data_IF_440554918377
#
_entry.id   IF_440554918377
#
_cell.length_a   1.000
_cell.length_b   1.000
_cell.length_c   1.000
_cell.angle_alpha   90.00
_cell.angle_beta   90.00
_cell.angle_gamma   90.00
#
_symmetry.space_group_name_H-M   'P 1'
#
loop_
_entity.id
_entity.type
_entity.pdbx_description
1 polymer ?
#
# COMPACT_ATOMS: atom_id res chain seq x y z
N UNK A 1 -18.22 8.51 13.65
CA UNK A 1 -19.21 7.87 12.49
C UNK A 1 -20.50 6.84 13.47
N UNK A 2 -20.92 6.75 14.18
CA UNK A 2 -21.90 5.89 14.26
C UNK A 2 -22.90 6.94 14.36
N UNK A 3 -22.62 7.86 15.39
CA UNK A 3 -23.59 9.16 15.72
C UNK A 3 -23.84 9.63 14.27
N UNK A 4 -23.35 9.73 13.06
CA UNK A 4 -23.60 10.20 11.22
C UNK A 4 -23.82 9.24 10.92
N UNK A 5 -24.30 7.60 11.45
CA UNK A 5 -25.29 6.88 11.02
C UNK A 5 -24.34 5.74 10.30
N UNK A 6 -23.27 5.63 10.54
CA UNK A 6 -22.47 4.04 9.71
C UNK A 6 -22.74 3.33 10.95
N UNK A 7 -22.88 2.34 10.79
CA UNK A 7 -23.10 1.13 11.51
C UNK A 7 -21.99 0.56 11.94
N UNK A 8 -22.04 -0.15 12.85
CA UNK A 8 -20.85 -0.71 13.33
C UNK A 8 -20.12 -2.31 12.73
N UNK A 9 -19.12 -2.06 11.90
CA UNK A 9 -18.94 -3.51 11.57
C UNK A 9 -17.54 -4.46 12.36
N UNK A 10 -17.80 -5.32 13.21
CA UNK A 10 -16.94 -6.32 13.26
C UNK A 10 -16.20 -6.83 12.71
N UNK A 11 -16.75 -7.37 11.58
CA UNK A 11 -16.21 -8.47 10.92
C UNK A 11 -15.73 -7.92 9.33
N UNK A 12 -14.79 -7.78 8.29
CA UNK A 12 -14.83 -7.31 7.28
C UNK A 12 -14.62 -8.64 6.27
N UNK A 13 -14.66 -9.19 6.91
CA UNK A 13 -14.18 -10.50 5.74
C UNK A 13 -15.49 -11.42 6.26
N UNK A 14 -16.75 -10.91 6.25
CA UNK A 14 -18.38 -11.81 6.70
C UNK A 14 -19.05 -11.59 5.48
N UNK A 15 -18.25 -11.38 4.44
CA UNK A 15 -19.20 -10.70 2.83
C UNK A 15 -19.77 -9.27 3.06
N UNK A 16 -20.05 -8.68 4.29
CA UNK A 16 -20.49 -7.27 3.84
C UNK A 16 -19.14 -6.21 4.22
N UNK A 17 -19.03 -5.14 3.69
CA UNK A 17 -17.86 -4.35 3.49
C UNK A 17 -17.94 -2.86 4.47
N UNK A 18 -19.52 -3.06 4.23
CA UNK A 18 -20.38 -1.45 5.00
C UNK A 18 -20.04 -1.22 6.33
N UNK A 19 -19.87 0.57 6.47
CA UNK A 19 -19.86 0.54 8.38
C UNK A 19 -18.35 0.87 8.45
N UNK A 20 -18.16 1.30 9.59
CA UNK A 20 -17.23 1.45 10.75
C UNK A 20 -16.67 0.27 11.68
N UNK A 21 -15.10 0.43 11.93
CA UNK A 21 -14.87 -1.08 12.68
C UNK A 21 -13.39 -0.49 12.28
N UNK A 22 -12.36 -1.44 13.19
CA UNK A 22 -11.19 -1.59 13.48
C UNK A 22 -10.67 -2.14 12.43
N UNK A 23 -9.33 -2.73 12.02
CA UNK A 23 -8.41 -3.02 11.08
C UNK A 23 -8.34 -4.30 11.88
N UNK A 24 -8.41 -5.00 10.99
CA UNK A 24 -7.60 -6.37 11.09
C UNK A 24 -5.97 -6.32 10.56
N UNK A 25 -4.96 -6.47 11.14
CA UNK A 25 -3.54 -5.96 10.88
C UNK A 25 -3.10 -7.69 10.84
N UNK A 26 -1.90 -7.62 10.33
CA UNK A 26 -1.28 -9.16 10.28
C UNK A 26 0.06 -8.49 11.80
N UNK A 27 -0.63 -8.51 12.72
CA UNK A 27 0.45 -8.58 13.74
C UNK A 27 0.39 -9.92 14.71
N UNK A 28 1.45 -10.31 15.27
CA UNK A 28 1.65 -11.58 16.09
C UNK A 28 2.38 -11.47 17.15
N UNK A 29 2.22 -10.57 18.43
CA UNK A 29 3.30 -10.84 19.45
C UNK A 29 4.07 -9.27 19.24
N UNK A 30 2.92 -8.50 19.02
CA UNK A 30 3.61 -7.02 18.76
C UNK A 30 4.83 -6.70 17.54
N UNK A 31 4.91 -8.00 16.33
CA UNK A 31 5.68 -7.99 15.59
C UNK A 31 4.48 -8.45 13.69
N UNK A 32 5.23 -7.77 13.28
CA UNK A 32 4.77 -7.45 11.57
C UNK A 32 4.54 -8.97 11.36
N UNK A 33 4.19 -9.44 10.64
CA UNK A 33 4.15 -10.84 10.56
C UNK A 33 3.90 -10.43 8.62
N UNK A 34 5.31 -10.81 7.70
CA UNK A 34 4.79 -11.05 6.27
C UNK A 34 4.41 -12.28 6.26
N UNK A 35 4.26 -12.33 5.07
CA UNK A 35 4.18 -13.54 4.81
C UNK A 35 5.52 -15.00 4.63
N UNK A 36 6.63 -13.92 4.68
CA UNK A 36 7.99 -14.60 4.47
C UNK A 36 8.08 -15.02 6.09
N UNK A 37 7.65 -14.59 7.02
CA UNK A 37 7.50 -15.08 8.27
C UNK A 37 6.77 -15.73 9.05
N UNK A 38 5.56 -16.14 8.18
CA UNK A 38 4.39 -16.88 8.70
C UNK A 38 4.54 -18.41 8.32
N UNK A 39 5.64 -17.80 6.48
CA UNK A 39 5.37 -19.21 6.05
C UNK A 39 6.56 -19.82 6.24
N UNK A 40 7.52 -19.24 5.85
CA UNK A 40 9.01 -19.50 5.62
C UNK A 40 9.91 -20.03 6.63
N UNK A 41 9.47 -19.53 7.86
CA UNK A 41 10.00 -19.72 9.49
C UNK A 41 10.47 -21.20 10.23
N UNK A 42 9.32 -22.31 9.45
CA UNK A 42 9.72 -23.57 9.07
C UNK A 42 9.97 -23.99 7.44
N UNK A 43 10.84 -23.79 6.88
CA UNK A 43 11.00 -23.80 5.79
C UNK A 43 11.16 -25.62 5.76
N UNK A 44 10.79 -26.05 4.22
CA UNK A 44 10.29 -27.50 4.20
C UNK A 44 11.60 -27.75 3.52
N UNK A 45 12.35 -29.02 3.51
CA UNK A 45 13.34 -29.83 3.00
C UNK A 45 13.48 -29.35 1.11
N UNK A 46 12.09 -29.87 0.65
CA UNK A 46 12.52 -29.48 -0.54
C UNK A 46 12.15 -28.17 -1.29
N UNK A 47 12.28 -26.86 -0.67
CA UNK A 47 11.96 -25.36 -0.65
C UNK A 47 14.01 -24.66 -0.82
N UNK A 48 13.99 -24.42 -2.18
CA UNK A 48 15.30 -23.64 -1.93
C UNK A 48 15.00 -22.45 -2.42
N UNK A 49 15.59 -21.38 -1.69
CA UNK A 49 15.31 -19.66 -2.29
C UNK A 49 16.52 -19.23 -2.44
N UNK A 50 16.70 -18.58 -3.51
CA UNK A 50 17.65 -17.83 -3.69
C UNK A 50 17.43 -15.86 -3.30
N UNK A 51 18.25 -15.70 -2.90
CA UNK A 51 17.86 -14.14 -2.26
C UNK A 51 19.11 -13.21 -3.01
N UNK A 52 18.80 -11.86 -3.27
CA UNK A 52 19.84 -10.92 -3.51
C UNK A 52 19.80 -11.03 -5.27
N UNK A 53 18.77 -11.79 -5.98
CA UNK A 53 19.03 -12.33 -7.15
C UNK A 53 18.03 -12.42 -7.99
N UNK A 54 18.09 -11.34 -8.82
CA UNK A 54 16.88 -10.23 -9.92
C UNK A 54 16.50 -11.53 -11.11
N UNK A 55 15.22 -11.74 -11.15
CA UNK A 55 14.63 -12.35 -12.65
C UNK A 55 14.61 -11.12 -13.88
N UNK A 56 15.81 -11.88 -15.04
CA UNK A 56 15.28 -10.89 -16.12
C UNK A 56 14.52 -11.25 -17.07
N UNK A 57 14.55 -12.47 -17.16
CA UNK A 57 13.48 -12.96 -18.38
C UNK A 57 13.01 -14.48 -18.04
N UNK A 58 12.25 -15.01 -18.46
CA UNK A 58 11.64 -16.32 -18.86
C UNK A 58 12.45 -16.88 -19.96
N UNK A 59 13.08 -18.20 -19.92
CA UNK A 59 13.10 -18.65 -20.87
C UNK A 59 12.22 -19.60 -21.46
N UNK A 60 11.71 -19.79 -23.08
CA UNK A 60 10.89 -19.95 -23.16
C UNK A 60 11.55 -20.69 -24.93
N UNK A 61 10.74 -22.07 -24.74
CA UNK A 61 11.37 -22.57 -26.06
C UNK A 61 10.42 -23.84 -26.48
N UNK A 62 9.65 -23.70 -27.62
CA UNK A 62 8.77 -24.51 -28.75
C UNK A 62 7.36 -24.36 -27.32
N UNK A 63 7.31 -23.05 -27.47
CA UNK A 63 5.62 -22.47 -26.42
C UNK A 63 5.78 -22.90 -25.26
N UNK A 64 7.14 -23.36 -24.47
CA UNK A 64 6.58 -23.63 -23.14
C UNK A 64 7.95 -23.40 -22.62
N UNK A 65 8.04 -22.57 -21.00
CA UNK A 65 8.54 -22.01 -19.88
C UNK A 65 9.93 -23.27 -19.49
N UNK A 66 10.78 -22.90 -20.05
CA UNK A 66 11.93 -23.70 -19.30
C UNK A 66 12.83 -23.61 -18.53
N UNK A 67 13.06 -22.29 -18.05
CA UNK A 67 13.65 -21.74 -17.03
C UNK A 67 13.14 -20.20 -16.86
N UNK A 68 14.80 -19.60 -16.03
CA UNK A 68 14.91 -17.96 -15.39
C UNK A 68 16.10 -17.74 -16.16
N UNK A 69 16.24 -16.56 -16.77
CA UNK A 69 17.50 -16.10 -16.68
C UNK A 69 17.62 -14.99 -15.44
N UNK A 70 18.71 -15.26 -14.83
CA UNK A 70 18.83 -14.15 -13.47
C UNK A 70 19.97 -13.39 -13.87
N UNK A 71 19.99 -12.19 -12.79
CA UNK A 71 21.21 -11.61 -12.61
C UNK A 71 22.35 -12.60 -12.41
N UNK A 72 22.75 -13.33 -12.25
CA UNK A 72 23.79 -14.28 -11.98
C UNK A 72 23.93 -15.53 -12.76
N UNK A 73 23.19 -15.99 -14.31
CA UNK A 73 23.51 -16.72 -15.02
C UNK A 73 21.99 -17.35 -15.14
N UNK A 74 21.51 -18.71 -15.25
CA UNK A 74 20.53 -19.64 -15.58
C UNK A 74 19.50 -20.34 -14.83
N UNK A 75 18.84 -20.92 -14.50
CA UNK A 75 18.31 -21.55 -13.49
C UNK A 75 16.82 -21.97 -14.44
N UNK A 76 16.84 -23.43 -14.60
CA UNK A 76 16.24 -23.97 -15.23
C UNK A 76 14.57 -24.86 -14.08
N UNK A 77 13.68 -24.31 -14.48
CA UNK A 77 11.94 -25.23 -14.30
C UNK A 77 12.29 -26.42 -14.41
N UNK A 78 11.30 -27.30 -13.47
CA UNK A 78 11.45 -29.02 -13.97
C UNK A 78 10.20 -28.97 -14.77
N UNK A 79 9.25 -28.45 -14.08
CA UNK A 79 7.45 -28.47 -14.73
C UNK A 79 6.84 -26.75 -15.23
N UNK A 80 7.37 -25.87 -14.31
CA UNK A 80 6.21 -24.67 -14.28
C UNK A 80 7.23 -23.65 -14.00
N UNK A 81 6.96 -22.46 -14.49
CA UNK A 81 7.15 -21.21 -13.86
C UNK A 81 5.99 -20.03 -13.60
N UNK A 82 5.87 -20.07 -12.09
CA UNK A 82 5.37 -18.80 -11.32
C UNK A 82 5.51 -17.56 -11.09
N UNK A 83 4.81 -16.91 -11.94
CA UNK A 83 5.43 -15.05 -11.71
C UNK A 83 4.48 -14.94 -10.55
N UNK A 84 5.41 -14.09 -9.85
CA UNK A 84 5.11 -13.20 -8.41
C UNK A 84 5.52 -12.22 -8.26
N UNK A 85 5.84 -11.11 -8.73
CA UNK A 85 6.76 -10.25 -8.79
C UNK A 85 5.85 -9.16 -8.56
N UNK A 86 4.71 -9.11 -8.39
CA UNK A 86 3.48 -7.91 -8.49
C UNK A 86 3.24 -6.98 -9.87
N UNK A 87 2.17 -6.29 -9.56
CA UNK A 87 1.92 -5.69 -10.65
C UNK A 87 2.95 -4.80 -11.34
N UNK A 88 4.08 -4.34 -11.06
CA UNK A 88 4.95 -4.10 -11.65
C UNK A 88 6.10 -4.91 -12.91
N UNK A 89 6.52 -5.62 -12.07
CA UNK A 89 7.92 -6.82 -11.92
C UNK A 89 6.99 -7.60 -12.70
N UNK A 90 6.14 -7.95 -12.94
CA UNK A 90 5.30 -9.49 -13.59
C UNK A 90 5.33 -8.98 -15.26
N UNK A 91 4.48 -8.33 -15.45
CA UNK A 91 4.41 -7.13 -16.33
C UNK A 91 5.75 -7.01 -17.42
N UNK A 92 6.63 -6.17 -16.30
CA UNK A 92 8.00 -6.21 -16.91
C UNK A 92 8.65 -7.57 -17.46
N UNK A 93 8.92 -8.52 -16.56
CA UNK A 93 9.14 -10.12 -16.80
C UNK A 93 9.12 -10.30 -17.83
N UNK A 94 7.85 -10.41 -18.50
CA UNK A 94 6.35 -10.91 -19.35
C UNK A 94 7.25 -10.61 -20.66
N UNK A 95 7.25 -9.22 -20.89
CA UNK A 95 7.61 -8.05 -21.92
C UNK A 95 9.10 -8.19 -22.28
N UNK A 96 10.34 -8.45 -21.18
CA UNK A 96 11.32 -8.97 -21.48
C UNK A 96 11.37 -9.86 -22.37
N UNK A 97 10.80 -10.94 -22.06
CA UNK A 97 10.57 -12.18 -22.43
C UNK A 97 10.04 -12.69 -23.59
N UNK A 98 9.74 -11.49 -24.46
CA UNK A 98 8.87 -11.69 -25.53
C UNK A 98 7.02 -11.81 -25.70
N UNK A 99 6.77 -11.35 -24.21
CA UNK A 99 5.58 -11.98 -24.06
C UNK A 99 5.03 -10.40 -24.08
N UNK A 100 3.72 -10.02 -24.68
CA UNK A 100 3.41 -8.47 -24.53
C UNK A 100 2.51 -7.94 -25.95
N UNK A 101 2.42 -6.96 -26.06
CA UNK A 101 1.68 -5.92 -27.19
C UNK A 101 2.81 -6.07 -28.41
N UNK A 102 2.75 -6.57 -29.22
CA UNK A 102 3.28 -6.86 -30.58
C UNK A 102 4.43 -5.51 -31.18
N UNK A 103 3.08 -4.38 -31.01
CA UNK A 103 3.53 -2.61 -31.28
C UNK A 103 4.52 -2.48 -30.11
N UNK A 104 4.57 -2.46 -29.33
CA UNK A 104 5.71 -1.81 -28.22
C UNK A 104 6.84 -2.74 -27.92
N UNK A 105 6.63 -4.31 -28.02
CA UNK A 105 7.44 -4.77 -28.37
C UNK A 105 8.69 -4.70 -29.61
N UNK A 106 8.53 -4.70 -30.78
CA UNK A 106 9.17 -4.34 -31.82
C UNK A 106 9.54 -2.45 -31.44
N UNK A 107 8.82 -1.50 -30.89
CA UNK A 107 9.65 -0.63 -30.54
C UNK A 107 10.46 -0.64 -29.76
N UNK A 108 10.29 -1.21 -28.72
CA UNK A 108 12.00 -1.64 -27.86
C UNK A 108 13.26 -2.72 -28.17
N UNK A 109 12.77 -3.16 -30.04
CA UNK A 109 13.57 -4.52 -29.98
C UNK A 109 13.99 -5.66 -29.41
N UNK A 110 12.64 -5.78 -29.22
CA UNK A 110 12.22 -7.06 -28.40
C UNK A 110 12.00 -7.79 -29.31
N UNK A 111 12.35 -9.40 -29.56
CA UNK A 111 11.53 -10.25 -30.43
C UNK A 111 10.32 -10.58 -29.97
N UNK A 112 9.25 -10.60 -30.79
CA UNK A 112 7.78 -11.45 -29.96
C UNK A 112 7.77 -12.75 -30.18
N UNK A 113 7.63 -13.34 -29.01
CA UNK A 113 7.53 -14.72 -29.06
C UNK A 113 5.76 -14.93 -29.05
N UNK A 114 4.76 -14.09 -28.15
CA UNK A 114 3.64 -14.63 -28.05
C UNK A 114 3.09 -13.07 -28.20
N UNK A 115 2.26 -12.54 -29.06
CA UNK A 115 0.92 -11.61 -28.87
C UNK A 115 0.01 -11.42 -27.44
N UNK A 116 0.21 -10.72 -26.79
CA UNK A 116 -0.36 -10.99 -25.37
C UNK A 116 -0.70 -9.19 -25.11
N UNK A 117 -2.10 -8.92 -25.85
CA UNK A 117 -1.97 -7.16 -25.89
C UNK A 117 -2.25 -6.69 -24.56
N UNK A 118 -3.01 -7.50 -23.39
CA UNK A 118 -3.26 -7.22 -22.05
C UNK A 118 -2.23 -7.19 -20.99
N UNK A 119 -0.71 -7.52 -21.57
CA UNK A 119 0.36 -7.30 -20.89
C UNK A 119 0.52 -5.86 -20.44
N UNK A 120 0.46 -5.65 -19.15
CA UNK A 120 1.33 -3.83 -18.80
C UNK A 120 -0.35 -3.19 -19.50
N UNK A 121 -1.72 -3.62 -19.25
CA UNK A 121 -2.72 -3.26 -19.58
C UNK A 121 -3.36 -3.14 -18.28
N UNK A 122 -4.29 -2.22 -18.05
CA UNK A 122 -5.74 -1.80 -16.77
C UNK A 122 -4.71 -2.18 -15.38
N UNK A 123 -3.97 -1.12 -15.18
CA UNK A 123 -3.05 -0.67 -14.12
C UNK A 123 -4.33 0.05 -13.87
N UNK A 124 -4.63 -0.72 -12.03
CA UNK A 124 -5.48 -0.29 -11.24
C UNK A 124 -4.67 0.42 -9.67
N UNK A 125 -4.87 1.51 -9.42
CA UNK A 125 -4.82 1.62 -8.07
C UNK A 125 -5.09 2.43 -7.46
N UNK A 126 -5.97 2.28 -6.22
CA UNK A 126 -6.70 3.66 -5.12
C UNK A 126 -6.03 5.36 -5.41
N UNK A 127 -6.74 5.97 -5.90
CA UNK A 127 -6.12 7.69 -5.45
C UNK A 127 -6.81 7.94 -4.30
N UNK A 128 -6.01 8.51 -3.82
CA UNK A 128 -5.96 8.64 -2.04
C UNK A 128 -6.42 10.50 -1.91
N UNK A 129 -7.22 10.65 -1.21
CA UNK A 129 -7.17 12.19 -0.93
C UNK A 129 -7.34 12.21 0.61
N UNK A 130 -6.13 13.23 0.58
CA UNK A 130 -5.89 13.31 2.54
C UNK A 130 -6.51 14.16 3.02
N UNK A 131 -7.06 14.41 4.27
CA UNK A 131 -8.25 15.78 4.83
C UNK A 131 -7.82 15.44 6.51
N UNK A 132 -6.95 16.86 7.02
CA UNK A 132 -6.63 16.76 8.06
C UNK A 132 -8.10 17.73 8.83
N UNK A 133 -8.23 16.96 10.21
CA UNK A 133 -9.17 18.03 11.31
C UNK A 133 -8.56 18.21 12.44
N UNK A 134 -8.05 19.39 12.42
CA UNK A 134 -7.62 19.98 13.85
C UNK A 134 -8.29 19.93 15.42
N UNK A 135 -7.77 19.06 16.31
CA UNK A 135 -8.53 19.43 17.69
C UNK A 135 -7.87 20.73 18.50
N UNK A 136 -8.77 21.25 19.05
CA UNK A 136 -8.43 22.41 20.02
C UNK A 136 -8.26 21.57 21.09
N UNK A 137 -8.72 20.44 21.70
CA UNK A 137 -7.81 19.34 22.67
C UNK A 137 -6.90 18.20 22.64
N UNK A 138 -5.88 18.25 23.10
CA UNK A 138 -5.01 17.62 22.68
C UNK A 138 -4.77 16.24 23.40
N UNK A 139 -5.81 15.73 24.03
CA UNK A 139 -5.87 14.19 25.52
C UNK A 139 -6.37 13.26 23.90
N UNK A 140 -6.92 13.18 22.96
CA UNK A 140 -7.27 12.23 21.98
C UNK A 140 -6.20 11.92 21.04
N UNK A 141 -5.19 13.02 20.88
CA UNK A 141 -4.55 12.87 19.56
C UNK A 141 -3.60 12.17 20.05
N UNK A 142 -2.88 11.14 19.22
CA UNK A 142 -0.97 10.51 19.26
C UNK A 142 0.17 11.54 19.79
N UNK A 143 -0.33 12.76 18.89
CA UNK A 143 1.05 13.55 18.78
C UNK A 143 1.40 13.85 20.03
N UNK A 144 0.41 14.13 20.91
CA UNK A 144 1.26 13.12 22.36
C UNK A 144 2.62 12.41 23.12
N UNK A 145 2.76 11.87 22.09
CA UNK A 145 3.78 10.72 22.08
C UNK A 145 4.97 11.17 21.54
N UNK A 146 4.69 12.13 20.72
CA UNK A 146 6.02 12.83 20.01
C UNK A 146 6.57 13.21 21.27
N UNK A 147 6.48 13.49 22.22
CA UNK A 147 7.54 14.07 23.11
C UNK A 147 8.36 12.92 23.89
N UNK A 148 9.72 13.08 24.00
CA UNK A 148 10.79 11.94 23.94
C UNK A 148 10.55 11.36 24.98
N UNK A 149 10.11 12.07 26.57
CA UNK A 149 9.67 11.01 28.04
C UNK A 149 8.55 10.41 27.76
N UNK A 150 7.67 10.72 26.93
CA UNK A 150 6.26 9.54 26.02
C UNK A 150 6.87 8.32 25.76
N UNK A 151 7.80 8.85 24.41
CA UNK A 151 8.30 8.24 23.59
C UNK A 151 8.89 6.74 24.06
N UNK A 152 9.80 7.09 25.28
CA UNK A 152 10.50 6.25 25.76
C UNK A 152 9.38 5.09 26.42
N UNK A 153 8.56 5.91 27.42
CA UNK A 153 7.57 4.89 27.71
C UNK A 153 6.84 3.69 26.71
N UNK A 154 6.57 4.44 25.50
CA UNK A 154 5.88 3.36 24.69
C UNK A 154 7.25 2.63 23.83
N UNK A 155 8.06 3.40 24.03
CA UNK A 155 9.24 2.03 23.30
C UNK A 155 9.45 1.05 24.40
N UNK A 156 9.71 1.34 25.55
CA UNK A 156 10.00 -0.01 27.01
C UNK A 156 8.56 -0.54 27.03
N UNK A 157 7.25 0.11 26.71
CA UNK A 157 6.96 -1.01 26.95
C UNK A 157 6.32 -1.92 26.11
N UNK A 158 6.83 -1.68 24.73
CA UNK A 158 6.71 -2.14 23.71
C UNK A 158 8.08 -3.44 23.55
N UNK A 159 8.70 -2.81 24.48
CA UNK A 159 10.58 -4.05 24.03
C UNK A 159 10.07 -5.01 25.49
N UNK A 160 9.54 -4.95 26.60
CA UNK A 160 9.14 -5.45 27.67
C UNK A 160 7.88 -6.32 27.15
N UNK A 161 6.85 -5.48 27.23
CA UNK A 161 5.34 -6.70 27.06
C UNK A 161 5.25 -6.98 25.47
N UNK A 162 6.02 -6.09 24.55
CA UNK A 162 5.21 -6.61 23.66
C UNK A 162 3.98 -5.83 23.11
N UNK A 163 3.55 -4.81 23.90
CA UNK A 163 1.81 -4.13 23.69
C UNK A 163 2.22 -2.62 23.33
N UNK A 164 0.90 -2.05 23.58
CA UNK A 164 0.93 -0.46 23.06
C UNK A 164 1.14 -0.13 21.74
N UNK A 165 1.21 1.41 22.52
CA UNK A 165 0.65 2.18 20.73
C UNK A 165 2.39 1.51 19.31
N UNK A 166 3.50 1.24 20.02
CA UNK A 166 4.56 0.86 19.03
C UNK A 166 4.06 -0.82 18.81
N UNK A 167 2.99 -1.48 19.20
CA UNK A 167 2.59 -3.28 18.82
C UNK A 167 1.44 -2.86 17.46
N UNK A 168 1.29 -1.68 17.44
CA UNK A 168 -0.12 -1.96 16.22
C UNK A 168 0.30 -0.95 15.39
N UNK A 169 -0.12 -0.70 14.35
CA UNK A 169 -0.45 0.38 13.41
C UNK A 169 -1.24 1.65 13.80
N UNK A 170 -0.85 2.73 12.79
CA UNK A 170 -0.90 4.27 13.41
C UNK A 170 -2.66 4.01 12.69
N UNK A 171 -3.13 3.73 12.24
CA UNK A 171 -4.34 3.42 11.37
C UNK A 171 -5.20 2.57 12.44
N UNK A 172 -6.11 3.17 12.88
CA UNK A 172 -7.21 2.37 13.97
C UNK A 172 -8.04 2.22 13.95
N UNK A 173 -8.61 2.47 12.83
CA UNK A 173 -10.34 3.09 12.25
C UNK A 173 -10.58 2.75 10.79
N UNK A 174 -11.52 1.72 10.18
CA UNK A 174 -11.43 1.83 9.26
C UNK A 174 -13.30 2.18 8.60
N UNK A 175 -13.38 2.93 7.61
CA UNK A 175 -14.94 3.35 7.63
C UNK A 175 -15.04 2.89 5.86
N UNK A 176 -15.73 2.22 5.74
CA UNK A 176 -16.11 1.90 4.22
C UNK A 176 -17.87 2.29 3.81
N UNK A 177 -18.12 2.84 2.81
CA UNK A 177 -18.74 4.03 2.26
C UNK A 177 -19.26 3.75 1.13
N UNK A 178 -21.11 3.08 0.89
CA UNK A 178 -21.31 3.14 -0.21
C UNK A 178 -21.88 4.27 -0.69
N UNK A 179 -21.31 4.08 -2.05
CA UNK A 179 -22.51 5.78 -2.90
C UNK A 179 -23.61 5.22 -3.73
N UNK A 180 -23.17 4.52 -4.18
CA UNK A 180 -24.38 3.60 -5.04
C UNK A 180 -25.13 2.13 -4.84
N UNK A 181 -23.89 0.78 -4.71
CA UNK A 181 -24.59 0.17 -4.59
C UNK A 181 -24.05 -0.17 -2.56
N UNK A 182 -25.22 -0.83 -2.04
CA UNK A 182 -25.23 -0.90 -0.52
C UNK A 182 -24.34 -1.79 -0.45
N UNK A 183 -23.90 -2.65 -0.69
CA UNK A 183 -23.45 -4.23 -0.79
C UNK A 183 -21.52 -3.94 -1.20
N UNK A 184 -21.75 -2.85 -2.15
CA UNK A 184 -20.18 -2.83 -2.48
C UNK A 184 -19.34 -1.32 -2.55
N UNK A 185 -19.27 -0.80 -1.55
CA UNK A 185 -18.53 0.79 -0.79
C UNK A 185 -17.65 0.76 -2.29
N UNK A 186 -17.50 1.54 -2.88
CA UNK A 186 -16.66 2.41 -3.52
C UNK A 186 -15.39 3.52 -2.46
N UNK A 187 -15.96 3.43 -1.35
CA UNK A 187 -14.90 4.61 -0.62
C UNK A 187 -14.53 4.08 0.92
N UNK A 188 -12.95 4.09 0.80
CA UNK A 188 -12.68 3.65 2.01
C UNK A 188 -12.14 4.58 2.66
N UNK A 189 -12.01 5.15 4.45
CA UNK A 189 -11.69 6.42 5.21
C UNK A 189 -10.56 5.71 6.14
N UNK A 190 -9.66 5.74 6.31
CA UNK A 190 -8.42 5.14 6.95
C UNK A 190 -8.28 6.61 8.20
N UNK A 191 -8.53 6.34 9.51
CA UNK A 191 -8.40 7.10 10.40
C UNK A 191 -6.99 7.13 10.97
N UNK A 192 -6.19 8.06 11.75
CA UNK A 192 -5.12 7.86 12.68
C UNK A 192 -5.41 9.44 13.32
N UNK A 193 -5.49 8.96 14.82
CA UNK A 193 -5.37 10.51 16.00
C UNK A 193 -4.26 11.30 15.56
N UNK A 194 -4.05 12.15 14.93
CA UNK A 194 -2.94 12.86 14.41
C UNK A 194 -2.84 13.22 13.22
N UNK A 195 -2.82 14.72 13.00
CA UNK A 195 -2.37 15.64 12.30
C UNK A 195 -1.13 15.57 11.91
N UNK A 196 -0.46 15.67 10.47
CA UNK A 196 0.44 15.78 9.45
C UNK A 196 0.71 17.15 9.12
N UNK A 197 1.51 17.90 9.12
CA UNK A 197 1.62 19.19 8.29
C UNK A 197 2.41 18.80 7.37
N UNK A 198 2.30 19.35 6.35
CA UNK A 198 2.54 19.43 4.67
C UNK A 198 3.64 18.31 4.48
N UNK A 199 3.76 17.95 3.46
CA UNK A 199 4.66 16.67 2.77
C UNK A 199 5.88 16.77 2.95
N UNK A 200 6.78 18.46 2.95
CA UNK A 200 8.06 18.31 3.05
C UNK A 200 8.24 18.14 4.41
N UNK A 201 7.15 17.91 5.40
CA UNK A 201 8.13 17.00 6.75
C UNK A 201 7.70 15.61 6.89
N UNK A 202 8.78 14.67 5.72
CA UNK A 202 8.63 13.45 5.70
C UNK A 202 8.69 12.96 6.79
N UNK A 203 7.97 11.58 7.28
CA UNK A 203 8.20 10.99 8.47
C UNK A 203 9.47 10.28 8.44
N UNK A 204 10.72 10.80 8.53
CA UNK A 204 11.99 10.48 8.53
C UNK A 204 12.13 10.47 9.88
N UNK A 205 12.60 9.60 10.69
CA UNK A 205 13.62 9.69 11.65
C UNK A 205 14.73 10.37 11.37
N UNK A 206 15.04 11.37 10.94
CA UNK A 206 16.66 11.72 10.43
C UNK A 206 17.07 12.26 11.73
N UNK A 207 18.51 12.14 11.28
CA UNK A 207 19.69 12.13 12.53
C UNK A 207 19.24 13.37 12.81
N UNK A 208 18.69 14.64 12.03
CA UNK A 208 18.62 15.91 12.98
C UNK A 208 17.57 16.08 13.59
N UNK A 209 16.91 15.20 13.62
CA UNK A 209 15.43 15.17 15.19
C UNK A 209 15.72 14.42 16.14
N UNK A 210 17.31 13.73 16.08
CA UNK A 210 17.86 13.40 17.28
C UNK A 210 18.83 14.79 17.92
N UNK A 211 19.42 15.43 16.85
CA UNK A 211 20.29 16.42 17.30
C UNK A 211 19.43 17.26 17.99
N UNK A 212 18.35 18.16 17.90
CA UNK A 212 17.48 18.93 18.29
C UNK A 212 16.48 18.29 19.63
N UNK A 213 17.46 17.74 20.49
CA UNK A 213 17.34 17.54 22.17
C UNK A 213 15.98 18.08 22.75
N UNK A 214 16.68 19.50 22.35
CA UNK A 214 15.07 20.64 23.54
C UNK A 214 14.38 20.73 22.92
N UNK A 215 14.11 20.66 21.20
CA UNK A 215 12.62 20.40 20.95
C UNK A 215 12.06 19.60 21.06
N UNK A 216 12.59 18.16 21.65
CA UNK A 216 11.76 17.08 21.73
C UNK A 216 11.37 17.00 22.94
N UNK A 217 11.82 18.32 23.88
CA UNK A 217 11.34 18.15 25.44
C UNK A 217 10.03 19.30 25.49
N UNK A 218 10.38 20.11 24.73
CA UNK A 218 9.41 21.11 25.19
C UNK A 218 8.53 21.56 23.97
N UNK A 219 8.77 21.20 22.81
CA UNK A 219 8.04 21.41 21.34
C UNK A 219 7.02 19.95 21.22
N UNK A 220 6.24 19.86 21.10
CA UNK A 220 5.46 18.99 20.41
C UNK A 220 5.33 18.29 19.39
N UNK A 221 6.69 18.29 18.98
CA UNK A 221 7.08 17.57 17.42
C UNK A 221 6.77 18.99 16.40
N UNK A 222 7.34 19.19 15.64
CA UNK A 222 6.88 20.09 14.68
C UNK A 222 6.15 19.49 13.33
N UNK A 223 6.16 17.88 13.40
CA UNK A 223 5.46 17.63 12.11
C UNK A 223 4.80 17.10 12.37
N UNK A 224 3.65 17.29 13.78
CA UNK A 224 2.27 16.99 13.78
C UNK A 224 1.39 17.58 14.81
N UNK A 225 0.37 17.81 14.80
CA UNK A 225 -1.00 18.06 15.62
C UNK A 225 -1.76 17.61 16.12
N UNK A 226 -2.55 18.18 17.13
CA UNK A 226 -3.78 17.29 17.85
C UNK A 226 -5.02 17.34 16.44
N UNK A 227 -5.83 16.20 16.25
CA UNK A 227 -6.34 16.35 15.04
C UNK A 227 -6.67 14.70 14.24
N UNK A 228 -7.88 14.76 13.59
CA UNK A 228 -7.43 13.55 12.87
C UNK A 228 -7.09 13.55 11.86
N UNK A 229 -6.34 12.41 11.25
CA UNK A 229 -5.51 12.95 9.81
C UNK A 229 -7.04 11.09 9.23
N UNK A 230 -7.48 11.31 7.59
CA UNK A 230 -8.39 10.95 6.65
C UNK A 230 -7.19 10.45 5.78
N UNK A 231 -7.72 9.29 5.31
CA UNK A 231 -7.00 9.20 4.09
C UNK A 231 -8.16 8.38 3.73
N UNK A 232 -8.61 9.36 2.37
CA UNK A 232 -10.25 8.78 1.73
C UNK A 232 -10.01 8.13 0.56
N UNK A 233 -9.64 7.18 0.36
CA UNK A 233 -9.58 6.11 -0.81
C UNK A 233 -10.67 5.96 -1.87
N UNK A 234 -10.72 5.72 -3.11
CA UNK A 234 -11.73 5.18 -3.82
C UNK A 234 -10.76 3.89 -4.59
N UNK A 235 -11.69 2.55 -4.19
CA UNK A 235 -11.37 1.41 -4.13
C UNK A 235 -11.85 0.89 -5.91
N UNK A 236 -12.55 1.28 -6.15
CA UNK A 236 -12.85 0.94 -7.26
C UNK A 236 -12.82 1.90 -8.74
N UNK A 237 -11.69 2.52 -9.30
CA UNK A 237 -11.84 3.46 -10.01
C UNK A 237 -11.90 2.49 -11.61
N UNK A 238 -13.04 3.43 -11.84
CA UNK A 238 -12.87 3.17 -13.82
C UNK A 238 -11.94 3.51 -14.26
N UNK A 239 -11.17 4.71 -13.72
CA UNK A 239 -9.59 4.91 -14.71
C UNK A 239 -8.89 3.75 -14.56
N UNK A 240 -8.19 2.99 -15.59
CA UNK A 240 -7.04 2.66 -15.89
C UNK A 240 -5.91 2.84 -16.28
N UNK A 241 -4.67 2.39 -16.28
CA UNK A 241 -3.07 2.87 -16.41
C UNK A 241 -2.77 1.75 -17.30
N UNK A 242 -1.46 2.19 -17.25
CA UNK A 242 -0.56 1.09 -18.15
C UNK A 242 0.60 0.87 -17.26
N UNK A 243 1.77 -0.15 -17.92
CA UNK A 243 2.94 -0.31 -17.25
C UNK A 243 3.89 -0.69 -18.59
N UNK A 244 4.47 0.12 -18.73
CA UNK A 244 5.17 -0.02 -20.06
C UNK A 244 7.01 -0.19 -19.90
N UNK A 245 7.57 -0.72 -20.93
CA UNK A 245 8.87 -0.77 -20.80
C UNK A 245 9.31 0.42 -21.71
N UNK A 246 10.51 0.97 -21.03
CA UNK A 246 11.42 2.02 -21.09
C UNK A 246 12.16 1.98 -22.42
N UNK A 247 13.10 0.40 -22.38
CA UNK A 247 13.39 -0.32 -22.97
C UNK A 247 13.90 -1.47 -23.15
N UNK A 248 14.62 -1.78 -23.71
CA UNK A 248 14.91 -3.60 -23.74
C UNK A 248 15.95 -3.75 -22.55
N UNK A 249 16.39 -2.93 -21.79
CA UNK A 249 17.26 -3.02 -20.68
C UNK A 249 16.91 -3.46 -19.96
N UNK A 250 17.31 -4.58 -18.87
CA UNK A 250 16.33 -5.08 -17.66
C UNK A 250 16.32 -3.94 -16.47
N UNK A 251 17.42 -3.79 -16.39
CA UNK A 251 18.22 -2.17 -15.25
C UNK A 251 16.97 -0.80 -15.87
N UNK A 252 16.74 -0.54 -16.59
CA UNK A 252 15.80 0.70 -16.54
C UNK A 252 14.54 0.57 -16.47
N UNK A 253 14.24 1.72 -15.60
CA UNK A 253 12.71 2.20 -15.01
C UNK A 253 11.50 1.74 -16.07
N UNK A 254 10.81 1.58 -15.21
CA UNK A 254 9.35 1.29 -16.50
C UNK A 254 8.28 2.79 -16.85
N UNK A 255 7.65 3.00 -17.31
CA UNK A 255 6.77 3.71 -17.79
C UNK A 255 6.11 3.20 -17.13
N UNK A 256 5.23 4.03 -16.05
CA UNK A 256 4.03 3.48 -14.95
C UNK A 256 3.30 5.30 -14.93
N UNK A 257 2.00 4.82 -15.96
CA UNK A 257 0.76 5.58 -15.97
C UNK A 257 -0.16 4.90 -15.55
N UNK A 258 -0.70 5.57 -13.90
CA UNK A 258 -1.86 5.64 -13.09
C UNK A 258 -3.24 5.53 -14.08
N UNK A 259 -3.16 6.90 -14.44
CA UNK A 259 -4.15 7.65 -15.49
C UNK A 259 -5.43 7.74 -14.32
N UNK A 260 -5.33 8.09 -13.23
CA UNK A 260 -6.06 8.29 -12.67
C UNK A 260 -6.95 9.35 -12.57
N UNK A 261 -8.50 9.33 -12.57
CA UNK A 261 -9.91 10.67 -12.89
C UNK A 261 -10.04 10.82 -14.28
N UNK A 262 -9.15 9.91 -15.61
CA UNK A 262 -9.43 9.84 -16.53
C UNK A 262 -11.23 9.60 -16.75
N UNK A 263 -11.10 8.48 -16.03
CA UNK A 263 -12.71 8.73 -16.17
C UNK A 263 -13.40 9.88 -15.27
N UNK A 264 -14.37 10.45 -15.62
CA UNK A 264 -15.47 11.41 -14.82
C UNK A 264 -15.60 10.94 -13.17
N UNK A 265 -16.84 9.99 -13.34
CA UNK A 265 -17.02 9.48 -12.29
C UNK A 265 -16.06 9.39 -11.10
N UNK A 266 -14.64 8.56 -11.76
CA UNK A 266 -14.12 8.60 -10.40
C UNK A 266 -13.82 9.68 -9.63
N UNK A 267 -13.74 11.30 -10.15
CA UNK A 267 -13.62 12.03 -9.24
C UNK A 267 -14.80 12.74 -8.78
N UNK A 268 -16.16 12.46 -9.18
CA UNK A 268 -17.52 12.35 -8.51
C UNK A 268 -17.34 11.49 -7.61
N UNK A 269 -17.45 10.48 -7.49
CA UNK A 269 -17.00 9.59 -5.95
C UNK A 269 -16.36 9.90 -5.20
N UNK A 270 -15.18 10.63 -5.61
CA UNK A 270 -13.88 10.80 -4.66
C UNK A 270 -14.99 12.13 -3.90
N UNK A 271 -15.24 13.26 -4.84
CA UNK A 271 -16.07 14.11 -4.25
C UNK A 271 -16.79 13.78 -2.98
N UNK A 272 -17.51 13.42 -3.66
CA UNK A 272 -19.18 12.60 -2.67
C UNK A 272 -18.37 11.38 -1.19
N UNK A 273 -16.86 10.92 -1.19
CA UNK A 273 -16.58 10.40 -0.14
C UNK A 273 -15.65 11.42 0.32
N UNK A 274 -15.26 12.73 -0.01
CA UNK A 274 -14.92 13.43 1.16
C UNK A 274 -16.16 14.57 1.76
N UNK A 275 -17.09 14.45 0.78
CA UNK A 275 -18.47 15.42 1.30
C UNK A 275 -18.86 14.02 2.62
N UNK A 276 -18.84 12.98 2.54
CA UNK A 276 -19.68 12.39 3.83
C UNK A 276 -18.24 12.14 4.95
N UNK A 277 -17.45 11.89 4.33
CA UNK A 277 -16.44 12.28 5.36
C UNK A 277 -16.32 13.59 6.52
N UNK A 278 -16.76 14.41 5.59
CA UNK A 278 -16.76 15.87 6.25
C UNK A 278 -18.10 16.00 7.26
N UNK A 279 -19.11 15.30 6.59
CA UNK A 279 -20.50 15.17 7.01
C UNK A 279 -20.04 14.20 8.82
N UNK A 280 -19.52 13.39 8.88
CA UNK A 280 -19.36 12.35 9.67
C UNK A 280 -18.65 13.48 10.59
N UNK A 281 -17.83 14.08 9.96
CA UNK A 281 -17.02 14.71 11.25
C UNK A 281 -17.56 16.20 11.95
N UNK A 282 -18.50 16.45 11.32
CA UNK A 282 -19.93 17.81 11.58
C UNK A 282 -20.51 16.83 13.14
N UNK A 283 -20.41 15.98 13.33
CA UNK A 283 -21.63 15.47 14.29
C UNK A 283 -20.76 15.08 15.43
N UNK A 284 -19.71 15.35 15.11
CA UNK A 284 -18.63 14.87 16.37
C UNK A 284 -18.40 16.00 17.15
#
# INVERSE_FOLDING_TARGET
>A
CVEAGAEINNDFYNGNLNGVGRYDVKVWNGKRQSSSEAYLKFKPNNLTIYKNISVIKILIEKNKAKGLLLSNGEVYASSEVILSLGAFGSPKCLMLSGIGPEEHLKEKDIELLINLPGVGENLHDHPVMPMNWAFQNNNLSFSKYQRIDRAIIVGLKYILFKQGLAAAPFWSTNLFHAIREKDMPEIQVFMTPMCFKEEKDNWSMSLDNLLNFGSLFFSRGKKAFPGLHFQINLLRPKSTGSVKLKSSNPNDELNINPNWFIDPSDMEDMIDGMKHTREVLSKX
#
